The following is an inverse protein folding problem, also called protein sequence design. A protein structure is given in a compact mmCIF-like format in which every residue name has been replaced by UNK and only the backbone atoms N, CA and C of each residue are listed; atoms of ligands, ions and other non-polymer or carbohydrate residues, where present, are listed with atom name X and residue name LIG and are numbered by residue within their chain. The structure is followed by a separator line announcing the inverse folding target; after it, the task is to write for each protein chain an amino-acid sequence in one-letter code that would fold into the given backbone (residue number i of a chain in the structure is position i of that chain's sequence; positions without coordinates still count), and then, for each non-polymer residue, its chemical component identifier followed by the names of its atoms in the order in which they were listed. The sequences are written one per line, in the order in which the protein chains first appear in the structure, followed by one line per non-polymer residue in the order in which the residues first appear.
data_IF_934380306015
#
_entry.id   IF_934380306015
#
_cell.length_a   1.000
_cell.length_b   1.000
_cell.length_c   1.000
_cell.angle_alpha   90.00
_cell.angle_beta   90.00
_cell.angle_gamma   90.00
#
_symmetry.space_group_name_H-M   'P 1'
#
loop_
_entity.id
_entity.type
_entity.pdbx_description
1 polymer ?
#
# COMPACT_ATOMS: atom_id res chain seq x y z
N UNK A 1 -24.13 -31.65 -30.10
CA UNK A 1 -24.24 -30.42 -29.23
C UNK A 1 -22.44 -29.69 -29.03
N UNK A 2 -21.93 -28.92 -29.50
CA UNK A 2 -21.24 -28.34 -29.12
C UNK A 2 -21.08 -27.05 -28.15
N UNK A 3 -20.55 -27.46 -27.22
CA UNK A 3 -19.96 -26.71 -25.77
C UNK A 3 -19.21 -25.15 -26.78
N UNK A 4 -20.46 -24.34 -25.97
CA UNK A 4 -19.72 -22.92 -25.99
C UNK A 4 -18.66 -22.65 -25.21
N UNK A 5 -17.38 -22.31 -25.40
CA UNK A 5 -16.33 -22.06 -24.52
C UNK A 5 -15.61 -20.80 -24.88
N UNK A 6 -15.67 -20.01 -24.44
CA UNK A 6 -15.11 -18.58 -24.73
C UNK A 6 -14.18 -18.12 -23.41
N UNK A 7 -12.78 -17.67 -24.12
CA UNK A 7 -11.64 -16.96 -23.03
C UNK A 7 -12.66 -15.59 -22.56
N UNK A 8 -12.29 -15.02 -21.40
CA UNK A 8 -12.42 -13.66 -21.35
C UNK A 8 -10.99 -13.33 -20.42
N UNK A 9 -10.82 -12.20 -20.73
CA UNK A 9 -9.12 -11.69 -20.36
C UNK A 9 -9.92 -10.38 -19.98
N UNK A 10 -9.58 -9.94 -18.34
CA UNK A 10 -9.81 -8.88 -18.01
C UNK A 10 -8.30 -8.48 -17.46
N UNK A 11 -8.29 -6.67 -18.06
CA UNK A 11 -6.98 -6.02 -17.52
C UNK A 11 -7.48 -5.86 -15.84
N UNK A 12 -6.52 -6.87 -15.09
CA UNK A 12 -6.80 -6.51 -13.66
C UNK A 12 -5.72 -5.01 -12.86
N UNK A 13 -4.96 -4.40 -13.94
CA UNK A 13 -4.74 -3.16 -13.98
C UNK A 13 -3.19 -3.74 -12.56
N UNK A 14 -2.67 -4.39 -13.11
CA UNK A 14 -1.15 -5.17 -11.78
C UNK A 14 -0.42 -4.57 -12.52
N UNK A 15 0.24 -3.93 -11.02
CA UNK A 15 2.07 -3.45 -11.42
C UNK A 15 2.52 -4.13 -10.57
N UNK A 16 3.81 -4.79 -10.98
CA UNK A 16 4.83 -5.05 -9.77
C UNK A 16 5.79 -3.95 -9.60
N UNK A 17 6.22 -4.10 -8.30
CA UNK A 17 7.33 -2.74 -7.81
C UNK A 17 8.34 -4.03 -6.83
N UNK A 18 9.64 -3.75 -7.25
CA UNK A 18 10.48 -4.71 -6.87
C UNK A 18 11.21 -3.97 -5.70
N UNK A 19 11.30 -5.30 -4.87
CA UNK A 19 11.69 -4.35 -3.00
C UNK A 19 12.64 -5.10 -2.41
N UNK A 20 13.51 -5.93 -3.28
CA UNK A 20 14.99 -6.21 -2.96
C UNK A 20 15.73 -6.75 -4.37
N UNK A 21 17.01 -6.97 -4.57
CA UNK A 21 17.72 -7.61 -5.61
C UNK A 21 17.46 -8.97 -5.29
N UNK A 22 16.69 -9.61 -4.47
CA UNK A 22 16.45 -11.14 -4.74
C UNK A 22 15.35 -11.26 -6.15
N UNK A 23 14.58 -10.42 -6.38
CA UNK A 23 13.83 -10.35 -7.49
C UNK A 23 12.53 -10.45 -7.00
N UNK A 24 11.89 -10.06 -5.97
CA UNK A 24 10.84 -9.45 -4.81
C UNK A 24 9.91 -8.95 -5.28
N UNK A 25 8.48 -8.73 -5.75
CA UNK A 25 8.07 -7.81 -5.52
C UNK A 25 6.59 -8.14 -5.40
N UNK A 26 6.13 -6.65 -4.91
CA UNK A 26 4.37 -6.68 -4.67
C UNK A 26 3.71 -6.26 -5.61
N UNK A 27 2.44 -6.87 -5.77
CA UNK A 27 1.54 -6.62 -7.09
C UNK A 27 0.50 -5.54 -6.27
N UNK A 28 0.60 -4.20 -7.38
CA UNK A 28 -0.38 -3.02 -6.54
C UNK A 28 -1.03 -3.50 -7.93
N UNK A 29 -2.30 -3.32 -7.95
CA UNK A 29 -3.66 -2.90 -9.21
C UNK A 29 -4.20 -1.66 -8.87
N UNK A 30 -3.58 -0.88 -10.09
CA UNK A 30 -4.41 0.35 -10.41
C UNK A 30 -5.96 0.48 -10.63
N UNK A 31 -6.83 -1.03 -10.70
CA UNK A 31 -7.94 -0.98 -10.40
C UNK A 31 -8.31 -1.17 -9.16
N UNK A 32 -7.73 -1.65 -8.25
CA UNK A 32 -8.26 -1.77 -7.03
C UNK A 32 -9.08 -0.36 -6.54
N UNK A 33 -9.72 0.12 -5.97
CA UNK A 33 -9.82 1.41 -5.70
C UNK A 33 -9.23 1.46 -3.79
N UNK A 34 -9.46 0.42 -3.31
CA UNK A 34 -9.50 -0.04 -1.93
C UNK A 34 -7.97 0.24 -1.34
N UNK A 35 -6.70 -0.04 -2.44
CA UNK A 35 -5.46 -0.14 -2.12
C UNK A 35 -5.18 1.22 -1.28
N UNK A 36 -5.78 2.57 -2.00
CA UNK A 36 -5.58 3.57 -1.29
C UNK A 36 -5.86 4.31 0.07
N UNK A 37 -7.39 3.50 -0.14
CA UNK A 37 -8.03 3.94 1.66
C UNK A 37 -7.30 2.94 2.55
N UNK A 38 -7.15 1.90 2.26
CA UNK A 38 -6.13 0.92 2.92
C UNK A 38 -4.72 2.04 3.68
N UNK A 39 -4.17 2.05 2.84
CA UNK A 39 -2.67 2.63 3.07
C UNK A 39 -3.36 4.37 3.63
N UNK A 40 -4.15 4.96 3.77
CA UNK A 40 -4.92 5.81 4.37
C UNK A 40 -4.97 5.69 5.75
N UNK A 41 -5.72 4.38 6.05
CA UNK A 41 -5.98 3.71 7.18
C UNK A 41 -4.59 3.50 8.07
N UNK A 42 -3.73 2.99 7.01
CA UNK A 42 -2.37 2.77 7.80
C UNK A 42 -1.74 4.09 8.30
N UNK A 43 -1.48 5.12 7.51
CA UNK A 43 -1.06 5.88 7.65
C UNK A 43 -1.59 6.61 9.23
N UNK A 44 -3.37 6.67 9.62
CA UNK A 44 -3.95 7.27 10.25
C UNK A 44 -3.48 6.40 11.87
N UNK A 45 -3.18 5.11 11.40
CA UNK A 45 -3.08 4.10 12.84
C UNK A 45 -1.55 4.50 13.06
N UNK A 46 -0.62 4.55 12.30
CA UNK A 46 0.77 4.89 12.70
C UNK A 46 0.94 6.27 13.87
N UNK A 47 0.37 7.19 12.90
CA UNK A 47 0.03 8.48 14.02
C UNK A 47 -0.42 8.24 15.25
N UNK A 48 -1.37 7.81 15.53
CA UNK A 48 -1.83 7.24 16.50
C UNK A 48 -1.15 6.66 17.48
N UNK A 49 -0.10 5.51 16.88
CA UNK A 49 0.73 4.76 17.45
C UNK A 49 1.76 4.88 18.20
N UNK A 50 2.26 6.06 17.28
CA UNK A 50 3.29 7.18 17.35
C UNK A 50 2.94 8.07 18.95
N UNK A 51 1.96 8.48 18.72
CA UNK A 51 1.51 9.15 19.78
C UNK A 51 1.47 8.30 21.12
N UNK A 52 0.81 7.10 20.87
CA UNK A 52 0.75 6.45 22.28
C UNK A 52 2.15 5.89 22.78
N UNK A 53 3.21 5.69 21.86
CA UNK A 53 4.40 5.36 21.75
C UNK A 53 5.41 6.47 23.10
N UNK A 54 5.04 7.57 22.24
CA UNK A 54 5.71 9.16 22.71
C UNK A 54 4.92 9.37 24.56
N UNK A 55 3.59 8.87 24.22
CA UNK A 55 3.02 9.14 25.95
C UNK A 55 3.72 8.01 26.79
N UNK A 56 3.52 6.92 26.87
CA UNK A 56 4.34 5.30 27.09
C UNK A 56 5.56 5.82 28.01
N UNK A 57 6.35 6.47 26.52
CA UNK A 57 7.81 7.32 27.18
C UNK A 57 7.43 8.67 27.96
N UNK A 58 6.93 9.00 28.31
CA UNK A 58 6.78 10.20 29.42
C UNK A 58 6.28 9.58 30.39
N UNK A 59 5.60 8.74 30.43
CA UNK A 59 4.95 8.16 31.96
C UNK A 59 6.20 7.39 32.82
N UNK A 60 6.88 6.99 31.54
CA UNK A 60 7.95 6.33 32.33
C UNK A 60 9.24 7.10 32.29
N UNK A 61 9.19 8.20 32.04
CA UNK A 61 10.54 9.51 32.28
C UNK A 61 11.32 9.36 33.26
N UNK A 62 10.72 9.17 34.60
CA UNK A 62 11.38 9.36 35.84
C UNK A 62 12.10 7.50 36.43
N UNK A 63 11.74 6.89 35.52
CA UNK A 63 12.76 5.10 35.88
C UNK A 63 14.44 5.24 34.87
N UNK A 64 14.77 4.71 35.71
CA UNK A 64 15.89 4.35 36.10
C UNK A 64 16.48 3.88 34.50
N UNK A 65 16.87 4.49 33.63
CA UNK A 65 16.95 3.86 32.23
C UNK A 65 17.80 3.05 31.81
N UNK A 66 19.24 2.83 33.01
CA UNK A 66 19.75 2.21 32.94
C UNK A 66 19.40 0.45 33.43
N UNK A 67 18.21 0.61 34.13
CA UNK A 67 17.26 -0.53 34.47
C UNK A 67 17.11 -1.67 33.32
N UNK A 68 17.29 -2.86 33.72
CA UNK A 68 17.25 -3.79 32.39
C UNK A 68 15.99 -4.15 32.50
N UNK A 69 15.41 -4.26 33.50
CA UNK A 69 13.70 -4.45 33.60
C UNK A 69 13.06 -3.15 32.77
N UNK A 70 13.14 -2.14 32.89
CA UNK A 70 12.83 -0.30 32.63
C UNK A 70 13.02 -0.74 30.94
N UNK A 71 14.42 -1.09 30.23
CA UNK A 71 14.84 -1.32 28.66
C UNK A 71 14.23 -2.40 28.26
N UNK A 72 13.91 -3.46 28.69
CA UNK A 72 13.06 -4.58 28.37
C UNK A 72 11.91 -4.61 28.27
N UNK A 73 10.83 -3.69 28.90
CA UNK A 73 9.57 -3.16 28.75
C UNK A 73 9.77 -2.05 27.13
N UNK A 74 10.25 -0.83 27.59
CA UNK A 74 10.24 -0.40 26.12
C UNK A 74 10.80 -0.81 24.73
N UNK A 75 11.70 -1.72 25.16
CA UNK A 75 12.18 -2.84 24.27
C UNK A 75 10.76 -3.62 23.42
N UNK A 76 10.41 -4.52 25.01
CA UNK A 76 8.83 -5.29 24.50
C UNK A 76 7.65 -4.37 23.56
N UNK A 77 7.17 -3.16 24.58
CA UNK A 77 6.58 -2.41 23.54
C UNK A 77 6.60 -1.81 22.44
N UNK A 78 7.92 -1.50 21.81
CA UNK A 78 8.06 -0.58 20.50
C UNK A 78 8.34 -2.64 19.46
N UNK A 79 8.54 -3.31 19.87
CA UNK A 79 8.54 -4.67 19.24
C UNK A 79 7.10 -4.82 18.64
N UNK A 80 6.02 -5.00 19.86
CA UNK A 80 4.39 -5.19 19.64
C UNK A 80 4.05 -4.28 18.81
N UNK A 81 4.42 -2.88 18.82
CA UNK A 81 3.83 -2.13 17.51
C UNK A 81 4.39 -2.20 16.78
N UNK A 82 5.95 -2.84 16.25
CA UNK A 82 5.99 -2.81 15.07
C UNK A 82 6.04 -4.00 14.37
N UNK A 83 5.29 -5.01 15.27
CA UNK A 83 4.93 -6.35 14.64
C UNK A 83 3.09 -6.10 14.36
N UNK A 84 2.64 -5.33 15.26
CA UNK A 84 0.91 -4.93 14.56
C UNK A 84 1.15 -3.81 13.28
N UNK A 85 2.31 -3.06 12.96
CA UNK A 85 1.96 -2.44 11.91
C UNK A 85 2.96 -3.50 10.74
N UNK A 86 3.11 -4.42 10.81
CA UNK A 86 3.84 -5.60 9.83
C UNK A 86 2.30 -5.81 9.17
N UNK A 87 1.53 -6.52 10.11
CA UNK A 87 0.37 -7.33 9.63
C UNK A 87 -0.58 -6.52 9.38
N UNK A 88 -0.62 -5.19 9.09
CA UNK A 88 -1.22 -3.59 8.68
C UNK A 88 -0.58 -3.53 7.59
N UNK A 89 0.86 -3.56 7.23
CA UNK A 89 1.17 -3.10 5.63
C UNK A 89 1.20 -5.08 5.16
N UNK A 90 1.05 -5.98 5.32
CA UNK A 90 0.55 -7.44 4.50
C UNK A 90 -0.83 -7.19 4.46
N UNK A 91 -1.67 -6.69 5.08
CA UNK A 91 -2.77 -6.43 4.57
C UNK A 91 -3.03 -5.29 3.29
N UNK A 92 -2.27 -4.18 3.79
CA UNK A 92 -2.29 -3.37 2.75
C UNK A 92 -2.13 -3.85 0.92
N UNK A 93 -0.44 -4.45 1.14
CA UNK A 93 0.10 -4.80 0.09
C UNK A 93 0.41 -6.18 -0.54
N UNK A 94 -0.52 -7.10 0.25
CA UNK A 94 -0.44 -8.34 0.10
C UNK A 94 0.37 -9.25 0.80
N UNK A 95 -0.10 -10.64 1.86
CA UNK A 95 0.51 -11.74 1.97
C UNK A 95 2.06 -11.77 2.11
N UNK A 96 2.83 -11.75 2.95
CA UNK A 96 4.57 -11.50 2.93
C UNK A 96 4.92 -10.65 2.72
N UNK A 97 4.08 -9.04 2.31
CA UNK A 97 4.89 -8.24 2.02
C UNK A 97 5.79 -8.08 2.89
N UNK A 98 5.86 -7.93 4.21
CA UNK A 98 7.04 -7.58 4.97
C UNK A 98 8.29 -8.54 5.26
N UNK A 99 7.61 -9.80 5.05
CA UNK A 99 8.87 -10.94 4.71
C UNK A 99 9.88 -10.27 3.50
N UNK A 100 9.12 -9.57 2.22
CA UNK A 100 10.06 -9.44 1.13
C UNK A 100 10.74 -8.08 1.27
N UNK A 101 10.38 -7.14 1.90
CA UNK A 101 10.65 -6.14 1.73
C UNK A 101 11.64 -5.57 3.14
N UNK A 102 11.16 -6.27 4.47
CA UNK A 102 12.53 -6.20 5.28
C UNK A 102 13.19 -7.76 5.52
N UNK A 103 12.86 -8.84 5.43
CA UNK A 103 13.66 -9.69 6.07
C UNK A 103 12.64 -10.60 6.91
N UNK A 104 13.47 -11.39 7.56
CA UNK A 104 12.77 -12.44 8.77
C UNK A 104 13.49 -11.42 10.16
N UNK A 105 12.60 -10.37 10.56
CA UNK A 105 13.10 -9.26 11.23
C UNK A 105 11.55 -8.73 11.51
N UNK A 106 11.59 -7.80 12.87
CA UNK A 106 11.14 -6.96 13.20
C UNK A 106 11.12 -5.71 13.09
N UNK A 107 10.69 -5.13 11.65
CA UNK A 107 11.82 -3.67 11.44
C UNK A 107 11.18 -2.58 12.53
N UNK A 108 12.54 -1.47 12.75
CA UNK A 108 12.03 -0.32 13.65
C UNK A 108 11.42 0.53 13.07
N UNK A 109 11.50 1.87 13.70
CA UNK A 109 10.43 3.01 13.21
C UNK A 109 11.28 3.67 11.65
N UNK A 110 13.00 3.50 11.62
CA UNK A 110 13.57 4.08 10.83
C UNK A 110 13.46 2.89 9.37
N UNK A 111 13.39 1.70 9.23
CA UNK A 111 12.82 0.77 8.41
C UNK A 111 11.24 1.23 7.97
N UNK A 112 10.59 1.22 9.06
CA UNK A 112 9.19 1.66 8.55
C UNK A 112 9.00 2.76 7.83
N UNK A 113 9.33 3.91 7.86
CA UNK A 113 9.09 5.30 7.47
C UNK A 113 9.97 5.17 6.34
N UNK A 114 11.03 4.66 6.21
CA UNK A 114 12.38 4.64 4.23
C UNK A 114 11.07 3.56 3.57
N UNK A 115 10.59 2.88 3.71
CA UNK A 115 9.61 1.88 3.11
C UNK A 115 8.50 3.03 2.69
N UNK A 116 7.87 3.33 3.82
CA UNK A 116 6.31 4.03 3.50
C UNK A 116 6.51 5.37 2.92
N UNK A 117 7.46 6.14 2.77
CA UNK A 117 8.01 7.23 2.32
C UNK A 117 8.43 7.04 0.33
N UNK A 118 9.16 5.92 0.29
CA UNK A 118 8.89 5.01 -0.83
C UNK A 118 8.13 4.24 -1.49
N UNK A 119 7.41 4.13 -0.71
CA UNK A 119 5.83 3.22 -1.17
C UNK A 119 4.59 4.35 -1.88
N UNK A 120 5.04 5.31 -1.21
CA UNK A 120 4.03 6.25 -1.21
C UNK A 120 4.55 7.23 -2.36
N UNK A 121 5.53 7.43 -2.93
CA UNK A 121 5.73 7.78 -4.21
C UNK A 121 5.01 6.78 -5.18
N UNK A 122 5.38 5.45 -5.01
CA UNK A 122 4.68 4.48 -5.75
C UNK A 122 2.94 4.75 -6.35
N UNK A 123 2.50 4.81 -5.39
CA UNK A 123 0.75 4.77 -5.03
C UNK A 123 0.89 6.31 -5.35
N UNK A 124 1.47 6.90 -5.66
CA UNK A 124 1.03 8.81 -5.94
C UNK A 124 1.33 8.97 -7.39
N UNK A 125 1.87 7.58 -8.02
CA UNK A 125 2.45 8.04 -9.59
C UNK A 125 1.58 6.97 -9.93
N UNK A 126 1.04 5.33 -9.44
CA UNK A 126 -0.07 4.63 -9.77
C UNK A 126 -1.49 5.49 -10.03
N UNK A 127 -1.74 6.21 -8.56
CA UNK A 127 -2.67 7.28 -8.80
C UNK A 127 -3.31 8.15 -10.18
N UNK A 128 -2.05 8.94 -10.13
CA UNK A 128 -1.54 9.41 -11.41
C UNK A 128 -2.28 8.96 -12.81
N UNK A 129 -1.10 7.39 -12.70
CA UNK A 129 -1.99 6.57 -13.82
C UNK A 129 -3.49 6.32 -14.11
N UNK A 130 -3.95 5.38 -13.14
CA UNK A 130 -5.33 5.54 -12.85
C UNK A 130 -6.38 6.68 -13.43
N UNK A 131 -5.67 7.77 -12.93
CA UNK A 131 -6.63 9.10 -13.61
C UNK A 131 -6.48 9.27 -14.66
N UNK A 132 -5.36 8.95 -15.69
CA UNK A 132 -4.79 9.18 -16.95
C UNK A 132 -5.71 8.11 -17.78
N UNK A 133 -6.14 6.80 -17.29
CA UNK A 133 -6.35 6.05 -18.30
C UNK A 133 -8.19 6.13 -18.35
N UNK A 134 -8.44 6.72 -17.10
CA UNK A 134 -9.57 6.89 -16.87
C UNK A 134 -10.10 7.85 -17.87
N UNK A 135 -9.49 8.75 -17.93
CA UNK A 135 -9.71 10.34 -18.50
C UNK A 135 -10.00 9.92 -20.50
N UNK A 136 -9.08 8.95 -20.66
CA UNK A 136 -8.51 8.11 -21.89
C UNK A 136 -10.30 7.13 -22.34
N UNK A 137 -10.47 6.66 -21.41
CA UNK A 137 -11.32 5.36 -21.76
C UNK A 137 -13.12 6.31 -21.50
N UNK A 138 -13.39 7.37 -21.12
CA UNK A 138 -14.20 8.41 -21.02
C UNK A 138 -14.22 8.92 -22.60
N UNK A 139 -13.23 9.35 -22.77
CA UNK A 139 -12.76 10.46 -24.07
C UNK A 139 -12.85 9.63 -25.04
N UNK A 140 -12.52 8.54 -25.45
CA UNK A 140 -12.42 7.70 -26.11
C UNK A 140 -13.93 7.40 -26.58
N UNK A 141 -14.67 7.27 -25.69
CA UNK A 141 -16.27 7.09 -25.51
C UNK A 141 -17.23 7.70 -26.20
N UNK A 142 -16.54 9.29 -25.57
CA UNK A 142 -17.54 10.49 -26.82
C UNK A 142 -16.90 10.70 -27.96
N UNK A 143 -16.28 10.49 -28.75
CA UNK A 143 -15.75 10.52 -30.17
C UNK A 143 -16.48 9.44 -31.01
N UNK A 144 -16.71 8.48 -30.02
CA UNK A 144 -17.74 7.02 -30.98
C UNK A 144 -19.65 7.43 -31.37
N UNK A 145 -19.81 8.93 -29.99
CA UNK A 145 -21.49 9.07 -29.67
C UNK A 145 -21.58 10.15 -30.81
N UNK A 146 -19.84 10.76 -31.25
CA UNK A 146 -20.42 12.34 -31.89
C UNK A 146 -20.13 12.29 -33.32
N UNK A 147 -20.12 10.92 -34.09
CA UNK A 147 -20.48 10.96 -35.52
C UNK A 147 -21.47 10.95 -35.88
N UNK A 148 -22.24 11.80 -35.89
CA UNK A 148 -23.66 12.34 -37.04
C UNK A 148 -23.17 11.37 -38.70
N UNK A 149 -23.77 10.78 -38.73
CA UNK A 149 -24.19 10.39 -40.15
C UNK A 149 -24.49 11.98 -40.72
N UNK A 150 -23.71 12.10 -42.11
CA UNK A 150 -24.35 12.96 -43.03
C UNK A 150 -26.05 12.20 -43.60
N UNK A 151 -27.14 12.79 -43.13
CA UNK A 151 -28.24 12.86 -44.14
C UNK A 151 -28.20 13.74 -45.15
N UNK A 152 -28.38 12.65 -46.07
CA UNK A 152 -28.68 13.16 -47.18
C UNK A 152 -28.00 14.14 -48.73
N UNK A 153 -27.78 13.61 -49.67
CA UNK A 153 -28.04 14.09 -50.21
C UNK A 153 -28.29 13.64 -52.01
N UNK A 154 -29.46 13.79 -52.69
CA UNK A 154 -30.09 12.71 -54.00
C UNK A 154 -30.14 11.53 -54.45
#
# INVERSE_FOLDING_TARGET
MSEFYKELRVDNGLRKIGVNDKGDYLEISINDSSVFDRFADLMTWLQEKEKDLNQFQKDHAGEKADDPEVLGMYAAKRTETYQECCERLDKVFGEGCCRKVFGEIVPDELLIMDFIEQIGDVLHALGQERNRRMAEKYNRRRKGANTKKPEGDV
#
